data_IF_621582892618
#
_entry.id   IF_621582892618
#
_cell.length_a   1.000
_cell.length_b   1.000
_cell.length_c   1.000
_cell.angle_alpha   90.00
_cell.angle_beta   90.00
_cell.angle_gamma   90.00
#
_symmetry.space_group_name_H-M   'P 1'
#
loop_
_entity.id
_entity.type
_entity.pdbx_description
1 polymer ?
#
# COMPACT_ATOMS: atom_id res chain seq x y z
N UNK A 1 -0.30 -65.05 1.21
CA UNK A 1 0.06 -63.99 0.38
C UNK A 1 -1.16 -63.09 -0.08
N UNK A 2 -1.26 -61.85 0.89
CA UNK A 2 -2.04 -61.10 0.49
C UNK A 2 -1.23 -59.68 0.30
N UNK A 3 -1.25 -59.06 -0.98
CA UNK A 3 -0.46 -57.97 -1.47
C UNK A 3 -1.25 -56.93 -0.75
N UNK A 4 -0.42 -55.68 0.11
CA UNK A 4 -0.47 -54.59 0.63
C UNK A 4 -0.78 -53.12 -0.75
N UNK A 5 -1.95 -52.95 -1.52
CA UNK A 5 -1.90 -52.01 -2.59
C UNK A 5 -1.82 -50.60 -1.81
N UNK A 6 -0.70 -50.37 -2.42
CA UNK A 6 -0.01 -48.88 -2.04
C UNK A 6 -0.79 -47.40 -2.23
N UNK A 7 -0.47 -47.35 -1.33
CA UNK A 7 -1.24 -45.50 -1.06
C UNK A 7 -0.29 -44.30 -2.51
N UNK A 8 -1.28 -44.08 -3.20
CA UNK A 8 -0.59 -43.09 -4.17
C UNK A 8 -0.71 -41.65 -3.57
N UNK A 9 0.50 -40.93 -4.10
CA UNK A 9 1.04 -39.87 -3.72
C UNK A 9 -0.06 -38.40 -4.12
N UNK A 10 -1.85 -38.60 -3.83
CA UNK A 10 -1.96 -37.57 -4.87
C UNK A 10 -3.25 -37.03 -3.86
N UNK A 11 -3.38 -36.83 -2.49
CA UNK A 11 -3.66 -35.49 -1.58
C UNK A 11 -2.86 -34.53 -0.98
N UNK A 12 -2.52 -33.25 -1.87
CA UNK A 12 -1.36 -32.68 -0.94
C UNK A 12 -1.89 -31.70 -2.02
N UNK A 13 -2.92 -31.63 -2.73
CA UNK A 13 -3.66 -30.04 -3.47
C UNK A 13 -4.72 -29.68 -2.32
N UNK A 14 -4.75 -29.73 -1.32
CA UNK A 14 -6.00 -29.03 -0.47
C UNK A 14 -6.07 -27.46 -1.42
N UNK A 15 -7.50 -27.66 -2.14
CA UNK A 15 -7.34 -26.04 -2.52
C UNK A 15 -7.70 -25.32 -1.84
N UNK A 16 -6.85 -24.11 -2.03
CA UNK A 16 -5.71 -23.61 -0.89
C UNK A 16 -7.00 -22.39 -0.92
N UNK A 17 -7.86 -22.05 -2.21
CA UNK A 17 -8.82 -21.20 -2.89
C UNK A 17 -10.50 -21.52 -1.49
N UNK A 18 -10.85 -22.46 -1.75
CA UNK A 18 -11.84 -22.56 -0.71
C UNK A 18 -11.42 -22.00 0.90
N UNK A 19 -10.37 -21.89 1.54
CA UNK A 19 -9.70 -21.63 2.96
C UNK A 19 -9.54 -20.19 2.63
N UNK A 20 -9.78 -19.26 1.67
CA UNK A 20 -9.08 -17.82 1.43
C UNK A 20 -10.78 -16.96 1.67
N UNK A 21 -10.49 -16.12 2.90
CA UNK A 21 -11.26 -15.09 2.90
C UNK A 21 -10.98 -13.79 2.78
N UNK A 22 -12.00 -12.78 2.34
CA UNK A 22 -11.83 -11.31 2.65
C UNK A 22 -12.93 -10.88 3.26
N UNK A 23 -12.86 -10.34 4.11
CA UNK A 23 -13.95 -9.83 5.13
C UNK A 23 -13.83 -8.00 5.48
N UNK A 24 -14.46 -7.44 5.45
CA UNK A 24 -14.30 -5.70 5.90
C UNK A 24 -13.49 -5.85 6.83
N UNK A 25 -12.41 -4.90 7.38
CA UNK A 25 -11.93 -4.74 8.71
C UNK A 25 -13.11 -4.05 9.64
N UNK A 26 -13.02 -4.35 10.58
CA UNK A 26 -13.73 -3.70 11.65
C UNK A 26 -12.87 -3.60 13.18
N UNK A 27 -12.74 -1.89 13.14
CA UNK A 27 -11.85 -1.45 14.02
C UNK A 27 -12.22 -2.32 15.51
N UNK A 28 -12.94 -1.79 15.95
CA UNK A 28 -13.31 -2.93 17.26
C UNK A 28 -12.77 -4.77 17.36
N UNK A 29 -13.21 -5.12 16.50
CA UNK A 29 -12.88 -6.55 16.37
C UNK A 29 -11.15 -6.88 15.73
N UNK A 30 -10.89 -5.91 14.87
CA UNK A 30 -9.35 -6.10 14.01
C UNK A 30 -8.21 -5.09 14.87
N UNK A 31 -8.37 -4.62 15.18
CA UNK A 31 -7.24 -3.11 15.83
C UNK A 31 -6.10 -3.86 16.38
N UNK A 32 -6.41 -4.61 17.55
CA UNK A 32 -4.85 -5.15 17.69
C UNK A 32 -4.63 -6.32 17.20
N UNK A 33 -4.90 -7.43 16.27
CA UNK A 33 -4.55 -8.42 15.91
C UNK A 33 -3.74 -7.51 14.39
N UNK A 34 -4.61 -6.73 13.87
CA UNK A 34 -3.62 -6.01 12.64
C UNK A 34 -2.70 -5.06 13.19
N UNK A 35 -2.64 -3.78 14.53
CA UNK A 35 -1.98 -3.70 14.88
C UNK A 35 -0.37 -4.09 14.89
N UNK A 36 0.06 -5.10 15.48
CA UNK A 36 1.23 -5.62 16.04
C UNK A 36 1.61 -5.85 14.50
N UNK A 37 0.92 -6.94 12.98
CA UNK A 37 1.53 -7.37 12.28
C UNK A 37 2.16 -5.98 11.41
N UNK A 38 1.13 -4.78 11.26
CA UNK A 38 1.09 -3.91 10.75
C UNK A 38 2.71 -2.73 11.32
N UNK A 39 2.95 -3.10 12.21
CA UNK A 39 4.08 -2.58 12.99
C UNK A 39 5.34 -3.44 13.06
N UNK A 40 5.16 -4.77 13.58
CA UNK A 40 6.01 -5.82 12.91
C UNK A 40 6.59 -6.82 11.89
N UNK A 41 5.75 -6.63 11.33
CA UNK A 41 5.67 -7.21 9.90
C UNK A 41 5.57 -6.70 8.48
N UNK A 42 4.56 -5.46 7.96
CA UNK A 42 4.48 -4.45 7.27
C UNK A 42 6.18 -3.92 7.37
N UNK A 43 6.68 -2.89 8.08
CA UNK A 43 7.89 -2.65 7.94
C UNK A 43 8.54 -3.55 8.24
N UNK A 44 8.61 -4.49 7.86
CA UNK A 44 10.21 -5.13 8.22
C UNK A 44 10.03 -5.72 6.38
N UNK A 45 8.88 -5.85 5.95
CA UNK A 45 8.56 -6.69 4.72
C UNK A 45 8.38 -5.59 3.42
N UNK A 46 8.25 -4.12 3.79
CA UNK A 46 8.06 -3.10 3.14
C UNK A 46 9.57 -2.80 2.54
N UNK A 47 10.07 -2.61 1.24
CA UNK A 47 11.04 -2.23 0.70
C UNK A 47 11.51 -0.95 1.12
N UNK A 48 10.38 -0.29 0.76
CA UNK A 48 10.23 1.20 1.22
C UNK A 48 11.02 1.74 2.49
N UNK A 49 9.61 1.02 3.66
CA UNK A 49 10.20 1.05 5.08
C UNK A 49 11.62 0.82 5.75
N UNK A 50 12.20 -0.55 4.83
CA UNK A 50 13.57 -0.74 5.11
C UNK A 50 14.34 0.53 4.36
N UNK A 51 14.13 0.78 3.79
CA UNK A 51 14.93 1.52 2.66
C UNK A 51 15.04 2.81 3.48
N UNK A 52 14.28 3.76 4.81
CA UNK A 52 14.09 4.89 5.16
C UNK A 52 15.21 3.99 6.82
N UNK A 53 15.65 3.09 6.53
CA UNK A 53 16.41 2.80 7.71
C UNK A 53 15.55 3.20 8.99
N UNK A 54 14.11 3.56 9.13
CA UNK A 54 13.61 3.38 10.30
C UNK A 54 12.96 2.07 10.95
N UNK A 55 13.81 1.51 11.99
CA UNK A 55 12.89 0.71 13.05
C UNK A 55 11.61 0.91 13.42
N UNK A 56 10.79 -0.20 13.59
CA UNK A 56 9.48 -0.76 13.93
C UNK A 56 9.05 0.46 14.64
N UNK A 57 9.29 0.53 16.27
CA UNK A 57 9.36 1.36 17.28
C UNK A 57 9.44 2.98 16.81
N UNK A 58 10.34 3.16 15.92
CA UNK A 58 10.46 4.46 15.59
C UNK A 58 9.26 4.85 14.35
N UNK A 59 9.03 4.26 13.92
CA UNK A 59 7.39 4.18 12.82
C UNK A 59 6.33 3.82 13.44
N UNK A 60 6.12 3.77 14.72
CA UNK A 60 4.55 3.09 15.31
C UNK A 60 3.47 3.84 15.61
N UNK A 61 4.01 5.42 15.91
CA UNK A 61 2.72 6.19 15.87
C UNK A 61 2.46 6.55 14.31
N UNK A 62 3.12 6.56 13.74
CA UNK A 62 3.05 6.96 12.04
C UNK A 62 2.20 5.77 11.63
N UNK A 63 1.97 4.60 12.16
CA UNK A 63 1.61 3.45 11.51
C UNK A 63 0.44 3.41 12.23
N UNK A 64 0.15 3.38 13.49
CA UNK A 64 -0.60 3.42 14.45
C UNK A 64 -2.08 4.78 13.81
N UNK A 65 -1.68 5.70 13.36
CA UNK A 65 -2.49 6.91 13.16
C UNK A 65 -3.15 6.21 11.43
N UNK A 66 -1.97 5.70 10.92
CA UNK A 66 -2.49 5.39 9.45
C UNK A 66 -3.61 3.57 9.89
N UNK A 67 -3.38 2.76 10.84
CA UNK A 67 -4.25 2.00 10.88
C UNK A 67 -5.70 2.32 11.31
N UNK A 68 -5.86 3.28 12.46
CA UNK A 68 -6.62 3.75 13.00
C UNK A 68 -8.09 4.04 11.58
N UNK A 69 -6.93 5.44 11.47
CA UNK A 69 -7.88 6.00 10.06
C UNK A 69 -8.44 5.05 8.97
N UNK A 70 -7.73 3.98 8.42
CA UNK A 70 -7.52 2.75 7.92
C UNK A 70 -9.23 1.85 8.34
N UNK A 71 -8.81 1.67 9.46
CA UNK A 71 -9.72 0.71 10.34
C UNK A 71 -10.93 1.43 10.19
N UNK A 72 -11.21 2.87 10.91
CA UNK A 72 -12.22 3.27 10.70
C UNK A 72 -12.87 3.31 9.42
N UNK A 73 -12.36 3.20 7.85
CA UNK A 73 -13.24 3.33 6.98
C UNK A 73 -13.61 1.67 6.26
N UNK A 74 -15.30 2.14 6.04
CA UNK A 74 -16.28 1.09 5.79
C UNK A 74 -15.53 0.49 4.68
N UNK A 75 -14.04 0.62 4.23
CA UNK A 75 -14.02 0.23 2.66
C UNK A 75 -12.54 -0.89 2.92
N UNK A 76 -12.13 -1.09 3.87
CA UNK A 76 -10.39 -1.49 4.21
C UNK A 76 -11.28 -2.76 3.96
N UNK A 77 -10.05 -3.54 3.90
CA UNK A 77 -10.41 -5.22 3.68
C UNK A 77 -9.44 -5.93 4.14
N UNK A 78 -9.32 -7.03 5.19
CA UNK A 78 -8.44 -8.13 5.61
C UNK A 78 -8.94 -9.25 4.86
N UNK A 79 -7.84 -9.96 4.18
CA UNK A 79 -7.46 -11.57 4.13
C UNK A 79 -7.31 -12.23 4.86
N UNK A 80 -8.17 -13.66 5.47
CA UNK A 80 -7.87 -14.76 6.18
C UNK A 80 -7.81 -16.04 5.52
N UNK A 81 -6.70 -16.53 6.50
CA UNK A 81 -6.67 -18.14 5.63
C UNK A 81 -6.22 -19.39 7.27
N UNK A 82 -7.70 -20.01 7.09
CA UNK A 82 -7.61 -20.70 8.62
C UNK A 82 -7.76 -19.48 9.96
N UNK A 83 -8.41 -18.95 9.97
CA UNK A 83 -8.61 -18.03 11.24
C UNK A 83 -7.28 -16.79 11.22
N UNK A 84 -6.05 -17.22 10.55
CA UNK A 84 -4.99 -16.20 10.24
C UNK A 84 -5.02 -15.18 9.72
N UNK A 85 -4.80 -13.73 9.95
CA UNK A 85 -4.97 -13.02 9.15
C UNK A 85 -4.06 -12.95 8.46
N UNK A 86 -3.73 -12.86 7.20
CA UNK A 86 -2.70 -12.80 6.31
C UNK A 86 -2.46 -11.55 5.47
N UNK A 87 -3.30 -10.63 5.24
CA UNK A 87 -3.05 -9.62 4.43
C UNK A 87 -4.41 -8.52 4.61
N UNK A 88 -3.79 -7.29 3.63
CA UNK A 88 -5.02 -6.50 4.31
C UNK A 88 -4.86 -5.51 2.57
N UNK A 89 -5.88 -4.65 2.32
CA UNK A 89 -5.84 -3.65 1.69
C UNK A 89 -6.41 -2.42 2.46
N UNK A 90 -5.79 -1.47 3.19
CA UNK A 90 -6.55 -0.02 3.31
C UNK A 90 -6.53 0.18 2.39
N UNK A 91 -8.43 1.32 2.60
CA UNK A 91 -8.84 1.54 1.40
C UNK A 91 -9.35 3.15 1.85
N UNK A 92 -9.87 4.48 1.68
CA UNK A 92 -10.38 5.32 1.83
C UNK A 92 -10.94 5.59 0.62
N UNK A 93 -11.70 7.04 0.70
CA UNK A 93 -12.30 7.47 -0.59
C UNK A 93 -12.06 9.39 -0.03
N UNK A 94 -11.55 10.05 -1.11
CA UNK A 94 -11.65 11.09 -0.97
C UNK A 94 -12.64 12.15 -1.80
N UNK A 95 -13.43 13.20 -1.04
CA UNK A 95 -15.05 13.37 -2.17
C UNK A 95 -14.58 15.10 -2.04
N UNK A 96 -15.19 15.55 -2.91
CA UNK A 96 -15.28 17.17 -3.19
C UNK A 96 -13.58 17.54 -3.47
N UNK A 97 -13.02 16.68 -4.25
CA UNK A 97 -11.57 16.96 -4.87
C UNK A 97 -11.70 18.33 -5.87
N UNK A 98 -11.16 18.93 -5.17
CA UNK A 98 -10.17 20.72 -5.92
C UNK A 98 -9.63 19.84 -6.85
N UNK A 99 -9.57 20.49 -8.41
CA UNK A 99 -9.07 20.83 -9.35
C UNK A 99 -7.96 21.75 -9.42
N UNK A 100 -6.45 21.55 -9.42
CA UNK A 100 -5.47 21.65 -9.34
C UNK A 100 -4.75 21.85 -11.00
N UNK A 101 -4.15 23.46 -11.39
CA UNK A 101 -3.85 23.08 -12.35
C UNK A 101 -2.09 23.44 -12.60
N UNK A 102 -1.71 23.50 -11.24
CA UNK A 102 0.13 23.59 -10.92
C UNK A 102 0.75 21.76 -11.15
N UNK A 103 0.87 21.78 -12.18
CA UNK A 103 1.62 20.63 -12.46
C UNK A 103 2.98 20.34 -11.14
N UNK A 104 2.49 19.58 -10.71
CA UNK A 104 3.55 19.21 -9.51
C UNK A 104 4.93 18.59 -9.97
N UNK A 105 5.20 17.82 -11.39
CA UNK A 105 6.78 17.88 -12.05
C UNK A 105 7.19 18.96 -12.27
N UNK A 106 6.90 20.40 -12.25
CA UNK A 106 7.72 21.40 -12.66
C UNK A 106 8.32 21.76 -11.34
N UNK A 107 8.00 21.57 -10.22
CA UNK A 107 8.63 22.01 -8.92
C UNK A 107 9.00 21.44 -7.93
N UNK A 108 9.55 20.39 -8.59
CA UNK A 108 10.31 18.98 -7.40
C UNK A 108 11.08 19.81 -6.56
N UNK A 109 11.42 19.24 -5.52
CA UNK A 109 12.06 19.74 -4.57
C UNK A 109 13.49 19.41 -4.54
N UNK A 110 14.41 20.04 -4.28
CA UNK A 110 15.70 19.69 -4.61
C UNK A 110 16.38 18.99 -3.17
N UNK A 111 15.56 19.92 -2.27
CA UNK A 111 16.28 18.88 -0.69
C UNK A 111 14.80 19.54 0.52
N UNK A 112 14.51 17.99 1.07
CA UNK A 112 13.05 17.71 1.81
C UNK A 112 13.61 18.49 2.87
N UNK A 113 14.19 18.60 3.66
CA UNK A 113 14.84 19.10 5.04
C UNK A 113 13.57 19.48 5.43
N UNK A 114 13.56 21.12 4.82
CA UNK A 114 12.21 21.63 5.29
C UNK A 114 10.83 21.26 5.66
N UNK A 115 10.49 20.26 4.40
CA UNK A 115 9.36 19.21 4.63
C UNK A 115 8.96 18.58 5.48
N UNK A 116 10.64 17.98 5.93
CA UNK A 116 10.62 16.93 6.53
C UNK A 116 10.47 17.50 8.41
N UNK A 117 11.33 18.79 8.61
CA UNK A 117 11.20 19.45 9.76
C UNK A 117 9.36 19.79 10.36
N UNK A 118 9.20 19.74 9.09
CA UNK A 118 7.50 20.71 9.59
C UNK A 118 6.54 19.06 9.73
N UNK A 119 6.73 18.23 9.12
CA UNK A 119 5.61 16.97 9.69
C UNK A 119 5.73 16.73 11.05
N UNK A 120 4.49 17.07 11.60
CA UNK A 120 3.92 16.97 12.70
C UNK A 120 4.16 15.27 13.34
N UNK A 121 5.18 14.79 13.69
CA UNK A 121 5.40 13.73 13.98
C UNK A 121 6.57 13.77 15.19
N UNK A 122 6.97 12.90 15.83
CA UNK A 122 8.22 13.27 16.91
C UNK A 122 9.17 12.54 16.27
N UNK A 123 8.87 11.01 16.15
CA UNK A 123 10.28 10.75 14.89
C UNK A 123 10.69 11.43 13.67
N UNK A 124 12.06 11.43 13.36
CA UNK A 124 12.74 11.96 12.16
C UNK A 124 12.63 10.97 11.29
N UNK A 125 12.85 9.80 11.33
CA UNK A 125 13.07 8.59 10.48
C UNK A 125 10.82 8.37 9.82
N UNK A 126 10.37 8.84 10.73
CA UNK A 126 8.86 8.57 10.61
C UNK A 126 8.41 9.74 9.32
N UNK A 127 8.97 10.53 9.62
CA UNK A 127 8.77 12.22 8.89
C UNK A 127 9.23 11.75 7.74
N UNK A 128 10.34 10.88 7.61
CA UNK A 128 11.57 11.11 5.91
C UNK A 128 10.14 10.63 5.27
N UNK A 129 9.55 9.27 5.75
CA UNK A 129 8.29 8.36 4.91
C UNK A 129 7.46 9.14 4.62
N UNK A 130 6.51 9.96 5.77
CA UNK A 130 5.52 11.17 5.04
C UNK A 130 6.22 11.59 3.89
N UNK A 131 7.04 12.71 4.01
CA UNK A 131 7.48 13.45 3.13
C UNK A 131 8.03 13.11 1.82
N UNK A 132 8.15 11.83 1.65
CA UNK A 132 8.25 11.01 0.39
C UNK A 132 6.75 10.31 -0.24
N UNK A 133 6.00 10.00 0.85
CA UNK A 133 4.59 10.36 0.03
C UNK A 133 3.57 11.09 -0.36
N UNK A 134 3.79 12.13 0.79
CA UNK A 134 3.04 13.30 0.59
C UNK A 134 3.78 14.27 -0.73
N UNK A 135 4.94 14.00 -0.92
CA UNK A 135 5.34 14.84 -2.00
C UNK A 135 5.26 13.71 -3.51
N UNK A 136 5.00 12.11 -3.54
CA UNK A 136 4.48 11.65 -4.83
C UNK A 136 3.16 11.86 -4.84
N UNK A 137 2.06 11.79 -3.79
CA UNK A 137 1.11 12.55 -3.90
C UNK A 137 0.60 13.90 -3.87
N UNK A 138 1.24 14.84 -4.44
CA UNK A 138 1.02 16.52 -4.24
C UNK A 138 0.58 16.32 -5.60
N UNK A 139 -0.56 17.38 -5.12
CA UNK A 139 -1.34 18.24 -6.92
C UNK A 139 -1.60 17.01 -7.38
N UNK A 140 -2.40 15.73 -6.76
CA UNK A 140 -2.44 14.06 -7.39
C UNK A 140 -3.94 14.91 -8.54
N UNK A 141 -4.63 15.74 -7.83
CA UNK A 141 -5.90 16.22 -8.53
C UNK A 141 -5.46 16.89 -10.37
N UNK A 142 -4.27 17.13 -10.55
CA UNK A 142 -3.74 17.67 -11.67
C UNK A 142 -4.21 16.45 -12.85
N UNK A 143 -3.42 15.34 -12.20
CA UNK A 143 -3.52 13.98 -13.34
C UNK A 143 -4.77 13.80 -13.83
N UNK A 144 -5.50 14.05 -13.10
CA UNK A 144 -6.92 13.27 -12.95
C UNK A 144 -8.38 14.17 -13.06
N UNK A 145 -7.96 15.01 -14.13
CA UNK A 145 -8.98 16.11 -14.11
C UNK A 145 -10.40 16.01 -14.80
N UNK A 146 -11.79 16.34 -14.00
CA UNK A 146 -12.45 15.90 -13.82
C UNK A 146 -13.10 15.19 -12.93
N UNK A 147 -12.58 14.14 -12.39
CA UNK A 147 -13.01 13.37 -11.25
C UNK A 147 -13.06 14.24 -9.73
N UNK A 148 -13.91 14.05 -9.47
CA UNK A 148 -14.45 14.41 -8.17
C UNK A 148 -14.36 13.59 -6.81
N UNK A 149 -14.11 12.29 -6.90
CA UNK A 149 -14.07 10.93 -6.11
C UNK A 149 -13.21 10.12 -6.45
N UNK A 150 -12.00 10.23 -5.58
CA UNK A 150 -10.93 9.23 -5.76
C UNK A 150 -11.36 8.06 -4.51
N UNK A 151 -11.49 6.22 -5.01
CA UNK A 151 -10.94 5.44 -3.88
C UNK A 151 -9.54 5.53 -3.78
N UNK A 152 -8.95 5.94 -2.96
CA UNK A 152 -7.08 5.34 -2.43
C UNK A 152 -7.08 4.09 -1.49
N UNK A 153 -6.39 3.50 -2.48
CA UNK A 153 -5.74 1.73 -1.82
C UNK A 153 -4.75 2.75 -1.15
N UNK A 154 -4.52 2.94 0.66
CA UNK A 154 -3.55 3.51 1.37
C UNK A 154 -2.20 2.53 1.30
N UNK A 155 -2.35 1.26 1.46
CA UNK A 155 -1.44 0.19 2.38
C UNK A 155 -2.33 -1.37 1.51
N UNK A 156 -1.53 -1.87 0.58
CA UNK A 156 -1.02 -3.25 0.47
C UNK A 156 -0.35 -4.14 1.18
N UNK A 157 -0.93 -5.17 1.83
CA UNK A 157 0.36 -5.92 2.65
C UNK A 157 -0.82 -7.59 2.24
N UNK A 158 0.30 -8.76 2.45
CA UNK A 158 0.38 -9.87 2.43
C UNK A 158 1.55 -10.15 2.86
N UNK A 159 1.68 -11.32 4.23
CA UNK A 159 2.10 -12.23 4.84
C UNK A 159 2.98 -12.67 3.64
N UNK A 160 4.65 -12.54 3.63
CA UNK A 160 5.35 -12.78 2.78
C UNK A 160 5.55 -14.61 2.63
N UNK A 161 4.93 -15.44 3.86
CA UNK A 161 4.56 -17.16 3.10
C UNK A 161 3.64 -17.47 3.15
N UNK A 162 2.79 -16.67 2.65
CA UNK A 162 1.69 -16.18 1.52
C UNK A 162 1.99 -15.86 0.05
N UNK A 163 2.62 -15.66 -0.26
CA UNK A 163 3.26 -14.56 -1.40
C UNK A 163 3.08 -15.59 -2.78
N UNK A 164 2.71 -14.79 -3.79
CA UNK A 164 2.69 -15.67 -5.21
C UNK A 164 1.81 -16.19 -5.20
N UNK A 165 0.53 -16.18 -4.44
CA UNK A 165 -0.30 -16.74 -4.61
C UNK A 165 -1.88 -16.51 -4.95
N UNK A 166 -1.16 -14.82 -5.86
CA UNK A 166 -2.66 -14.02 -6.42
C UNK A 166 -3.14 -13.03 -5.34
N UNK A 167 -2.86 -13.19 -4.01
CA UNK A 167 -3.78 -12.67 -2.80
C UNK A 167 -3.69 -11.15 -2.78
N UNK A 168 -2.66 -10.40 -2.94
CA UNK A 168 -2.08 -9.33 -3.32
C UNK A 168 -2.85 -8.44 -4.36
N UNK A 169 -3.09 -9.18 -5.82
CA UNK A 169 -3.93 -9.05 -6.72
C UNK A 169 -5.63 -9.15 -6.46
N UNK A 170 -5.90 -10.27 -5.69
CA UNK A 170 -7.37 -10.19 -5.54
C UNK A 170 -8.16 -9.37 -4.30
N UNK A 171 -6.99 -8.68 -3.49
CA UNK A 171 -7.55 -7.69 -2.50
C UNK A 171 -7.62 -6.57 -3.19
N UNK A 172 -6.48 -6.11 -4.34
CA UNK A 172 -6.92 -4.83 -5.32
C UNK A 172 -8.10 -4.95 -5.56
N UNK A 173 -8.34 -6.09 -6.60
CA UNK A 173 -9.14 -6.27 -7.05
C UNK A 173 -11.04 -6.02 -6.73
N UNK A 174 -10.76 -6.50 -5.36
CA UNK A 174 -11.92 -5.98 -4.51
C UNK A 174 -11.95 -4.69 -4.44
N UNK A 175 -10.72 -3.85 -3.99
CA UNK A 175 -10.92 -2.82 -3.79
C UNK A 175 -11.35 -1.73 -5.02
N UNK A 176 -10.94 -2.23 -6.44
CA UNK A 176 -11.47 -1.61 -7.26
C UNK A 176 -12.84 -2.19 -7.79
N UNK A 177 -13.25 -3.14 -7.03
CA UNK A 177 -15.30 -3.24 -6.58
C UNK A 177 -15.79 -2.68 -6.11
N UNK A 178 -14.87 -2.19 -4.74
CA UNK A 178 -15.87 -1.35 -3.86
C UNK A 178 -15.72 -0.18 -4.44
N UNK A 179 -15.16 0.77 -5.23
CA UNK A 179 -14.99 1.61 -6.03
C UNK A 179 -16.16 2.18 -6.61
N UNK A 180 -16.25 0.94 -7.53
CA UNK A 180 -16.93 1.21 -8.67
C UNK A 180 -18.21 0.90 -8.05
N UNK A 181 -18.39 0.24 -6.83
CA UNK A 181 -19.89 0.31 -6.16
C UNK A 181 -20.46 1.44 -5.29
N UNK A 182 -18.97 2.46 -4.74
CA UNK A 182 -19.46 3.73 -4.02
C UNK A 182 -19.26 4.88 -5.37
N UNK A 183 -19.45 4.66 -6.35
CA UNK A 183 -19.57 5.54 -7.73
C UNK A 183 -18.37 6.51 -7.17
N UNK A 184 -17.09 5.75 -7.18
CA UNK A 184 -15.79 6.91 -7.76
C UNK A 184 -15.80 7.23 -8.69
N UNK A 185 -15.26 8.21 -9.02
CA UNK A 185 -14.24 8.51 -10.83
C UNK A 185 -13.35 7.39 -10.68
N UNK A 186 -12.15 7.43 -10.12
CA UNK A 186 -11.17 7.13 -10.10
C UNK A 186 -11.07 5.92 -9.13
N UNK A 187 -10.16 5.48 -9.06
CA UNK A 187 -8.92 4.61 -8.14
C UNK A 187 -7.47 4.77 -8.21
N UNK A 188 -6.85 5.26 -6.90
CA UNK A 188 -5.38 5.58 -6.58
C UNK A 188 -4.59 4.63 -5.67
N UNK A 189 -3.20 4.69 -6.05
CA UNK A 189 -2.60 3.75 -5.40
C UNK A 189 -0.94 4.37 -5.39
N UNK A 190 -0.63 4.08 -4.34
CA UNK A 190 1.06 4.74 -4.64
C UNK A 190 1.95 2.82 -4.08
N UNK A 191 2.88 2.56 -5.42
CA UNK A 191 3.55 1.72 -5.50
C UNK A 191 5.13 2.52 -5.22
N UNK A 192 5.06 1.57 -3.97
CA UNK A 192 6.42 1.63 -3.43
C UNK A 192 7.68 0.49 -3.94
N UNK A 193 6.89 0.04 -4.46
CA UNK A 193 8.02 -1.17 -5.39
C UNK A 193 7.27 -2.03 -6.43
N UNK A 194 8.39 -2.40 -7.41
CA UNK A 194 7.87 -3.32 -8.26
C UNK A 194 6.78 -4.34 -8.17
N UNK A 195 6.89 -5.08 -6.81
CA UNK A 195 5.66 -6.14 -6.76
C UNK A 195 4.57 -5.24 -7.42
N UNK A 196 4.05 -4.10 -6.48
CA UNK A 196 2.82 -3.15 -6.09
C UNK A 196 2.70 -2.74 -7.96
N UNK A 197 3.71 -1.93 -8.28
CA UNK A 197 3.92 -1.31 -9.56
C UNK A 197 3.47 -2.76 -10.68
N UNK A 198 3.57 -3.74 -10.07
CA UNK A 198 3.08 -4.89 -11.60
C UNK A 198 1.62 -5.37 -11.24
N UNK A 199 1.28 -5.35 -9.80
CA UNK A 199 -0.23 -5.40 -10.28
C UNK A 199 -1.20 -4.82 -10.44
N UNK A 200 -1.07 -3.58 -9.78
CA UNK A 200 -1.45 -2.23 -10.58
C UNK A 200 -1.23 -2.00 -12.08
N UNK A 201 -0.39 -2.09 -12.73
CA UNK A 201 -0.56 -2.25 -14.17
C UNK A 201 -1.43 -3.20 -14.59
N UNK A 202 -1.24 -4.81 -13.93
CA UNK A 202 -1.83 -5.79 -14.60
C UNK A 202 -4.04 -5.11 -14.37
N UNK A 203 -3.74 -4.46 -13.36
CA UNK A 203 -5.03 -4.51 -13.20
C UNK A 203 -5.75 -2.85 -13.72
N UNK A 204 -5.03 -2.35 -15.25
CA UNK A 204 -5.38 -1.07 -15.90
C UNK A 204 -4.88 0.28 -15.09
N UNK A 205 -4.13 -0.09 -13.90
CA UNK A 205 -3.56 1.15 -13.52
C UNK A 205 -2.33 1.96 -14.06
N UNK A 206 -2.72 3.33 -14.45
CA UNK A 206 -1.31 4.10 -15.46
C UNK A 206 -1.14 4.65 -14.68
N UNK A 207 0.45 4.93 -14.72
CA UNK A 207 1.66 5.51 -13.65
C UNK A 207 1.24 7.24 -14.35
N UNK A 208 1.00 8.09 -13.42
CA UNK A 208 0.48 9.14 -13.56
C UNK A 208 1.74 10.28 -13.46
N UNK A 209 2.96 9.78 -12.63
CA UNK A 209 3.85 10.29 -12.12
C UNK A 209 4.75 9.70 -10.97
N UNK A 210 6.10 9.74 -11.63
CA UNK A 210 7.00 8.76 -11.16
C UNK A 210 8.08 9.22 -10.38
N UNK A 211 9.06 9.02 -9.28
CA UNK A 211 10.29 10.15 -8.92
C UNK A 211 11.26 9.16 -8.56
N UNK A 212 11.88 9.07 -8.57
CA UNK A 212 13.10 8.18 -8.51
C UNK A 212 13.42 8.65 -7.08
N UNK A 213 13.56 7.50 -6.31
CA UNK A 213 14.27 7.18 -4.72
C UNK A 213 15.85 8.46 -4.78
N UNK A 214 15.97 8.62 -5.65
CA UNK A 214 17.84 9.37 -5.31
C UNK A 214 17.22 10.87 -5.84
N UNK A 215 16.19 11.48 -5.99
CA UNK A 215 15.78 12.89 -6.17
C UNK A 215 15.28 13.28 -4.39
N UNK A 216 14.92 12.10 -3.47
CA UNK A 216 14.66 12.57 -2.26
C UNK A 216 16.00 12.63 -1.27
N UNK A 217 16.36 14.05 -0.89
CA UNK A 217 17.58 14.80 -0.53
C UNK A 217 17.19 14.97 0.90
N UNK A 218 17.68 14.97 1.93
CA UNK A 218 17.66 15.58 3.44
C UNK A 218 19.19 16.51 3.69
N UNK A 219 19.45 17.41 3.35
CA UNK A 219 20.61 18.35 3.25
C UNK A 219 21.80 17.60 2.53
N UNK A 220 21.31 17.53 1.34
CA UNK A 220 22.24 16.90 0.30
C UNK A 220 22.15 15.46 0.36
N UNK A 221 21.60 14.88 1.48
CA UNK A 221 21.92 13.26 1.60
C UNK A 221 20.93 12.49 1.23
N UNK A 222 20.77 11.08 0.67
CA UNK A 222 19.70 10.69 0.48
C UNK A 222 18.87 10.47 1.19
N UNK A 223 17.91 10.32 1.90
CA UNK A 223 16.45 10.01 2.57
C UNK A 223 16.30 8.50 2.59
N UNK A 224 16.21 7.83 1.90
CA UNK A 224 16.29 6.54 1.21
C UNK A 224 17.59 5.96 0.72
N UNK A 225 17.71 4.42 1.01
CA UNK A 225 18.94 3.84 0.85
C UNK A 225 18.80 2.04 1.23
N UNK A 226 19.34 1.22 -0.13
CA UNK A 226 19.27 0.16 -0.17
C UNK A 226 17.98 -0.25 0.24
N UNK A 227 17.24 -0.31 -1.14
CA UNK A 227 16.03 -0.51 -1.96
C UNK A 227 16.12 -2.03 -2.50
N UNK A 228 17.42 -2.28 -3.07
CA UNK A 228 17.92 -3.54 -3.64
C UNK A 228 17.26 -2.98 -5.47
N UNK A 229 18.20 -3.52 -6.46
CA UNK A 229 18.40 -3.28 -7.40
C UNK A 229 17.37 -2.93 -8.60
N UNK A 230 16.12 -3.62 -8.50
CA UNK A 230 14.31 -3.90 -8.80
C UNK A 230 13.83 -2.38 -8.54
N UNK A 231 13.95 -1.88 -6.99
CA UNK A 231 13.16 -0.59 -6.83
C UNK A 231 13.50 0.46 -7.07
N UNK A 232 13.55 1.53 -8.14
CA UNK A 232 14.20 2.48 -8.05
C UNK A 232 13.16 4.16 -8.02
N UNK A 233 12.16 3.48 -8.21
CA UNK A 233 11.05 5.06 -7.67
C UNK A 233 10.16 4.62 -7.01
N UNK A 234 9.41 5.97 -6.42
CA UNK A 234 7.98 5.75 -6.13
C UNK A 234 7.34 6.11 -7.19
N UNK A 235 5.94 5.57 -7.48
CA UNK A 235 4.61 5.94 -8.56
C UNK A 235 3.56 6.12 -7.86
N UNK A 236 2.71 6.85 -8.43
CA UNK A 236 1.39 7.55 -8.62
C UNK A 236 0.88 6.64 -9.50
N UNK A 237 -0.17 6.08 -9.34
CA UNK A 237 -1.07 5.30 -10.33
C UNK A 237 -2.59 5.54 -10.03
N UNK A 238 -2.89 5.81 -11.20
CA UNK A 238 -4.46 6.11 -11.22
C UNK A 238 -5.54 4.81 -12.57
N UNK A 239 -6.09 4.63 -11.67
CA UNK A 239 -7.37 3.80 -12.89
C UNK A 239 -8.51 5.10 -13.02
N UNK A 240 -8.62 5.22 -14.12
CA UNK A 240 -10.38 5.73 -14.61
C UNK A 240 -10.98 4.92 -14.34
N UNK A 241 -12.39 5.40 -13.39
CA UNK A 241 -13.43 3.90 -13.30
C UNK A 241 -14.86 4.63 -14.22
N UNK A 242 -14.97 5.46 -14.55
CA UNK A 242 -15.94 5.76 -15.70
C UNK A 242 -16.07 7.20 -16.55
#
# INVERSE_FOLDING_TARGET
MTSVSGLSPEDSDIDIQDQLIFVPADREKHFDLVSEMFIQNFSQQSPFARASGAKPEEIRDAYLQILENSLNSPHSILAFMNDKCIGWAFNHIIRDITETHEDPSLNVLTDFAEVIANVPLDNHRARRIVAVVDEIERNFSYFIPGCRSVFKLDTLYVDSNYGGKGIATKLTEKSIQLALLNHCDCFMAVATNIKSASIYTKLGLKCVREIPFDAFLENGQKILQDFGDENKSIRLMFLKLM
#
